data_IF_153128063328
#
_entry.id   IF_153128063328
#
_cell.length_a   1.000
_cell.length_b   1.000
_cell.length_c   1.000
_cell.angle_alpha   90.00
_cell.angle_beta   90.00
_cell.angle_gamma   90.00
#
_symmetry.space_group_name_H-M   'P 1'
#
loop_
_entity.id
_entity.type
_entity.pdbx_description
1 polymer ?
#
# COMPACT_ATOMS: atom_id res chain seq x y z
N UNK A 1 0.57 5.72 -18.49
CA UNK A 1 0.60 4.55 -17.79
C UNK A 1 1.69 4.94 -16.75
N UNK A 2 1.42 5.53 -15.28
CA UNK A 2 2.63 5.30 -14.44
C UNK A 2 3.32 4.12 -14.16
N UNK A 3 4.26 4.28 -14.68
CA UNK A 3 5.25 3.47 -13.92
C UNK A 3 4.98 3.21 -12.40
N UNK A 4 5.40 2.05 -11.82
CA UNK A 4 5.00 1.84 -10.74
C UNK A 4 6.61 1.51 -10.69
N UNK A 5 7.52 2.35 -9.83
CA UNK A 5 8.82 2.04 -9.25
C UNK A 5 8.71 1.70 -7.62
N UNK A 6 9.15 0.39 -7.35
CA UNK A 6 9.35 0.02 -6.52
C UNK A 6 10.43 0.42 -5.39
N UNK A 7 10.64 2.03 -4.89
CA UNK A 7 12.08 2.54 -4.19
C UNK A 7 12.40 2.07 -2.92
N UNK A 8 13.38 1.33 -2.01
CA UNK A 8 13.47 1.79 -0.59
C UNK A 8 14.94 2.85 -0.64
N UNK A 9 14.90 3.41 0.60
CA UNK A 9 15.49 4.21 1.12
C UNK A 9 16.43 3.56 1.64
N UNK A 10 17.56 3.60 1.11
CA UNK A 10 18.73 2.27 2.13
C UNK A 10 19.47 3.94 3.35
N UNK A 11 18.82 4.90 3.40
CA UNK A 11 19.07 5.26 4.20
C UNK A 11 18.27 5.63 5.83
N UNK A 12 17.00 5.10 5.42
CA UNK A 12 15.66 4.88 6.27
C UNK A 12 16.17 3.66 6.52
N UNK A 13 15.85 2.50 5.49
CA UNK A 13 16.10 0.94 5.92
C UNK A 13 16.87 0.37 7.09
N UNK A 14 15.91 -0.07 7.80
CA UNK A 14 16.55 -0.89 8.81
C UNK A 14 16.81 -2.52 8.79
N UNK A 15 16.66 -3.03 7.64
CA UNK A 15 16.70 -4.32 7.27
C UNK A 15 15.79 -5.40 7.93
N UNK A 16 14.80 -4.44 8.66
CA UNK A 16 13.66 -5.48 9.54
C UNK A 16 13.16 -6.94 8.68
N UNK A 17 13.40 -6.64 7.37
CA UNK A 17 12.23 -7.55 6.27
C UNK A 17 11.06 -8.05 6.54
N UNK A 18 10.16 -7.19 6.92
CA UNK A 18 8.52 -6.67 7.19
C UNK A 18 7.98 -6.89 5.75
N UNK A 19 8.55 -5.96 4.68
CA UNK A 19 8.28 -5.65 3.44
C UNK A 19 8.28 -7.16 2.79
N UNK A 20 9.46 -7.56 3.04
CA UNK A 20 9.51 -8.84 2.31
C UNK A 20 8.62 -9.58 2.48
N UNK A 21 8.60 -9.65 3.73
CA UNK A 21 7.43 -10.31 3.71
C UNK A 21 6.58 -10.76 4.03
N UNK A 22 5.90 -9.53 4.14
CA UNK A 22 4.21 -9.03 4.01
C UNK A 22 3.81 -9.25 2.05
N UNK A 23 4.49 -8.99 1.46
CA UNK A 23 4.55 -9.91 -0.29
C UNK A 23 3.98 -10.83 -0.69
N UNK A 24 2.28 -10.17 -0.76
CA UNK A 24 1.71 -11.95 -1.21
C UNK A 24 1.88 -12.19 -2.53
N UNK A 25 2.70 -11.27 -3.25
CA UNK A 25 3.33 -12.21 -4.41
C UNK A 25 4.54 -12.75 -4.81
N UNK A 26 5.15 -12.34 -3.52
CA UNK A 26 6.70 -12.70 -3.65
C UNK A 26 7.92 -12.40 -4.25
N UNK A 27 7.45 -11.04 -4.66
CA UNK A 27 8.40 -10.44 -5.57
C UNK A 27 9.67 -9.63 -5.23
N UNK A 28 9.37 -9.27 -3.74
CA UNK A 28 10.31 -8.99 -3.15
C UNK A 28 11.92 -9.50 -3.11
N UNK A 29 12.52 -9.31 -2.49
CA UNK A 29 14.25 -9.78 -1.92
C UNK A 29 15.48 -8.86 -1.52
N UNK A 30 15.87 -9.04 -0.75
CA UNK A 30 17.34 -8.28 -0.25
C UNK A 30 18.54 -8.39 -1.04
N UNK A 31 18.31 -7.29 -1.56
CA UNK A 31 20.15 -7.38 -2.31
C UNK A 31 21.05 -7.46 -1.20
N UNK A 32 22.88 -7.15 -1.75
CA UNK A 32 23.41 -8.05 -1.10
C UNK A 32 23.82 -7.16 0.10
N UNK A 33 23.31 -5.68 0.01
CA UNK A 33 23.31 -4.46 0.90
C UNK A 33 22.17 -4.83 2.32
N UNK A 34 20.92 -5.78 1.79
CA UNK A 34 20.21 -5.99 2.57
C UNK A 34 18.84 -5.03 2.66
N UNK A 35 19.05 -4.17 1.41
CA UNK A 35 18.29 -2.93 0.88
C UNK A 35 17.10 -3.88 0.46
N UNK A 36 15.66 -4.00 0.23
CA UNK A 36 14.74 -4.65 -0.45
C UNK A 36 14.47 -4.16 -1.87
N UNK A 37 14.56 -4.93 -2.78
CA UNK A 37 14.17 -4.95 -4.49
C UNK A 37 13.12 -5.28 -4.76
N UNK A 38 13.04 -5.04 -5.54
CA UNK A 38 11.50 -5.90 -6.51
C UNK A 38 12.03 -6.47 -8.09
N UNK A 39 11.98 -7.80 -7.55
CA UNK A 39 12.19 -9.13 -8.54
C UNK A 39 12.28 -8.60 -9.96
N UNK A 40 13.60 -8.46 -10.78
CA UNK A 40 13.52 -7.75 -11.99
C UNK A 40 11.92 -8.19 -13.38
N UNK A 41 11.95 -9.86 -13.23
CA UNK A 41 10.96 -10.21 -13.71
C UNK A 41 9.66 -10.42 -13.40
N UNK A 42 9.58 -8.96 -12.03
CA UNK A 42 7.69 -8.84 -12.05
C UNK A 42 7.71 -7.12 -11.92
N UNK A 43 8.63 -6.43 -12.37
CA UNK A 43 9.22 -5.38 -12.73
C UNK A 43 7.72 -4.73 -13.58
N UNK A 44 7.33 -3.84 -13.63
CA UNK A 44 6.44 -2.92 -14.39
C UNK A 44 5.20 -4.08 -14.73
N UNK A 45 5.24 -5.13 -14.39
CA UNK A 45 3.66 -6.05 -14.26
C UNK A 45 2.92 -6.22 -12.93
N UNK A 46 1.40 -5.84 -13.54
CA UNK A 46 -0.03 -5.70 -12.51
C UNK A 46 -0.35 -7.05 -12.63
N UNK A 47 -1.15 -7.52 -11.50
CA UNK A 47 -1.42 -8.62 -11.26
C UNK A 47 -0.75 -10.12 -11.05
N UNK A 48 -1.21 -11.31 -11.44
CA UNK A 48 -0.76 -12.76 -11.11
C UNK A 48 1.05 -12.69 -10.90
N UNK A 49 1.26 -12.30 -12.48
CA UNK A 49 2.89 -12.38 -12.41
C UNK A 49 3.98 -11.59 -11.94
N UNK A 50 3.28 -10.22 -11.20
CA UNK A 50 3.85 -9.27 -10.96
C UNK A 50 2.78 -8.72 -9.24
N UNK A 51 2.66 -7.40 -9.44
CA UNK A 51 2.62 -6.40 -7.97
C UNK A 51 1.09 -6.73 -8.17
N UNK A 52 0.37 -6.91 -6.63
CA UNK A 52 -1.32 -6.60 -7.10
C UNK A 52 -1.51 -5.21 -6.64
N UNK A 53 -0.74 -4.15 -6.20
CA UNK A 53 -0.86 -3.05 -5.73
C UNK A 53 -1.30 -3.18 -4.15
N UNK A 54 -1.31 -3.66 -3.51
CA UNK A 54 -1.90 -3.70 -2.04
C UNK A 54 -1.22 -2.77 -0.87
N UNK A 55 0.04 -2.29 -1.84
CA UNK A 55 0.76 -1.60 -0.71
C UNK A 55 1.00 -1.96 0.68
N UNK A 56 1.01 -3.41 1.05
CA UNK A 56 1.43 -3.69 2.37
C UNK A 56 2.88 -3.28 2.18
N UNK A 57 4.08 -3.40 1.86
CA UNK A 57 4.97 -2.98 1.92
C UNK A 57 5.60 -1.63 1.90
N UNK A 58 4.42 -0.80 1.49
CA UNK A 58 4.92 0.70 1.88
C UNK A 58 3.99 0.61 3.54
N UNK A 59 3.25 0.64 4.16
CA UNK A 59 2.10 0.41 5.13
C UNK A 59 2.99 -0.36 6.56
N UNK A 60 3.67 -1.75 6.44
CA UNK A 60 4.63 -2.23 7.86
C UNK A 60 5.81 -1.51 7.59
N UNK A 61 5.96 -0.96 6.36
CA UNK A 61 7.72 -0.20 6.92
C UNK A 61 8.04 0.34 8.00
N UNK A 62 8.23 0.26 8.98
CA UNK A 62 8.21 1.14 10.35
C UNK A 62 8.87 2.53 10.30
N UNK A 63 9.91 2.73 9.39
CA UNK A 63 10.68 3.90 9.43
C UNK A 63 10.67 4.97 8.12
N UNK A 64 9.48 4.40 7.10
CA UNK A 64 8.92 4.73 6.48
C UNK A 64 10.09 5.23 5.08
N UNK A 65 10.68 3.64 4.71
CA UNK A 65 11.75 4.08 3.59
C UNK A 65 11.23 3.23 2.53
N UNK A 66 9.96 2.87 2.67
CA UNK A 66 9.39 2.36 1.17
C UNK A 66 8.12 3.25 0.62
N UNK A 67 8.51 3.50 -0.94
CA UNK A 67 7.78 4.20 -1.60
C UNK A 67 7.22 3.67 -3.14
N UNK A 68 6.13 3.27 -3.50
CA UNK A 68 5.60 2.69 -4.60
C UNK A 68 4.76 3.54 -5.36
N UNK A 69 4.34 3.27 -6.59
CA UNK A 69 2.87 3.99 -7.65
C UNK A 69 3.26 5.28 -6.96
N UNK A 70 4.42 6.47 -7.09
CA UNK A 70 4.50 7.73 -6.69
C UNK A 70 3.76 7.77 -5.38
N UNK A 71 3.87 7.27 -4.36
CA UNK A 71 3.17 7.21 -3.25
C UNK A 71 5.05 7.18 -2.07
N UNK A 72 4.51 8.03 -1.79
CA UNK A 72 5.23 7.93 -0.20
C UNK A 72 4.91 8.66 1.25
N UNK A 73 5.47 7.57 2.16
CA UNK A 73 4.55 7.27 3.44
C UNK A 73 4.78 8.56 3.90
N UNK A 74 5.20 9.68 3.51
CA UNK A 74 4.71 11.14 4.13
C UNK A 74 3.41 11.76 4.12
N UNK A 75 2.95 10.93 2.39
CA UNK A 75 1.18 11.64 2.34
C UNK A 75 0.62 10.49 2.78
N UNK A 76 0.72 9.72 3.88
CA UNK A 76 -0.39 8.88 4.77
C UNK A 76 -0.68 9.39 5.79
N UNK A 77 -1.67 9.76 6.50
CA UNK A 77 -2.31 9.68 7.43
C UNK A 77 -2.39 9.31 8.84
N UNK A 78 -1.29 10.13 9.68
CA UNK A 78 -1.57 9.56 10.84
C UNK A 78 -2.99 9.23 11.58
N UNK A 79 -2.56 7.61 12.43
CA UNK A 79 -3.50 7.35 12.86
C UNK A 79 -4.99 8.08 13.71
N UNK A 80 -4.26 9.21 14.30
CA UNK A 80 -5.33 10.19 14.76
C UNK A 80 -6.19 11.32 14.22
N UNK A 81 -5.52 11.11 13.02
CA UNK A 81 -5.78 12.25 11.67
C UNK A 81 -7.22 11.50 11.42
N UNK A 82 -7.36 9.93 11.46
CA UNK A 82 -8.91 8.96 10.60
C UNK A 82 -9.54 8.98 12.02
N UNK A 83 -10.40 7.89 11.37
CA UNK A 83 -11.28 7.32 12.14
C UNK A 83 -11.21 6.60 13.56
N UNK A 84 -11.51 6.82 14.60
CA UNK A 84 -11.50 5.96 15.66
C UNK A 84 -12.27 4.53 15.53
N UNK A 85 -11.82 3.73 16.26
CA UNK A 85 -12.95 1.94 16.23
C UNK A 85 -14.46 2.55 16.41
N UNK A 86 -14.75 3.01 16.97
CA UNK A 86 -15.90 3.37 17.25
C UNK A 86 -16.65 4.23 16.26
N UNK A 87 -15.90 4.67 15.90
CA UNK A 87 -16.56 5.66 14.22
C UNK A 87 -16.68 4.58 13.33
N UNK A 88 -15.61 3.77 13.07
CA UNK A 88 -15.74 2.81 12.46
C UNK A 88 -16.72 1.77 12.46
N UNK A 89 -16.87 1.39 13.55
CA UNK A 89 -18.05 0.08 13.87
C UNK A 89 -19.29 1.11 13.95
N UNK A 90 -19.83 2.41 14.54
CA UNK A 90 -20.79 2.96 14.10
C UNK A 90 -21.09 3.02 12.30
N UNK A 91 -20.21 2.94 11.40
CA UNK A 91 -20.29 3.26 10.02
C UNK A 91 -20.77 2.07 9.70
N UNK A 92 -19.70 0.84 10.08
CA UNK A 92 -20.53 -0.46 9.22
C UNK A 92 -21.28 -1.21 9.87
N UNK A 93 -22.12 -1.02 11.07
CA UNK A 93 -23.48 -1.01 11.59
C UNK A 93 -24.68 -0.31 11.16
N UNK A 94 -24.24 1.05 10.61
CA UNK A 94 -25.53 1.85 9.70
C UNK A 94 -25.45 1.50 8.55
N UNK A 95 -24.92 0.92 7.96
CA UNK A 95 -24.58 0.34 6.60
C UNK A 95 -26.12 0.10 6.00
N UNK A 96 -26.48 0.49 4.80
CA UNK A 96 -28.21 -0.22 4.03
C UNK A 96 -27.82 -0.39 2.94
N UNK A 97 -27.79 -1.49 2.68
CA UNK A 97 -28.42 -1.61 1.10
C UNK A 97 -29.76 -0.59 0.60
N UNK A 98 -29.11 0.53 -0.55
CA UNK A 98 -29.79 1.42 -1.15
C UNK A 98 -30.12 0.71 -2.52
N UNK A 99 -31.44 0.69 -2.61
CA UNK A 99 -32.11 -0.02 -4.30
C UNK A 99 -32.80 0.84 -4.76
N UNK A 100 -33.35 2.12 -4.25
CA UNK A 100 -34.33 2.84 -4.84
C UNK A 100 -33.22 4.42 -5.10
N UNK A 101 -32.97 4.18 -5.72
CA UNK A 101 -31.97 5.92 -6.45
C UNK A 101 -32.94 7.29 -6.66
N UNK A 102 -32.66 8.19 -6.84
CA UNK A 102 -33.22 9.21 -6.99
C UNK A 102 -32.61 9.70 -8.72
N UNK A 103 -33.47 10.11 -9.33
CA UNK A 103 -33.34 10.27 -11.02
C UNK A 103 -32.77 11.38 -11.37
N UNK A 104 -31.21 11.28 -10.66
CA UNK A 104 -30.25 12.85 -10.79
C UNK A 104 -28.94 12.25 -10.67
N UNK A 105 -28.32 13.15 -11.41
CA UNK A 105 -26.81 12.98 -11.02
C UNK A 105 -26.16 12.81 -9.37
N UNK A 106 -24.78 11.65 -9.41
CA UNK A 106 -24.19 12.07 -8.22
C UNK A 106 -23.44 12.97 -8.28
N UNK A 107 -23.39 13.73 -7.39
CA UNK A 107 -22.06 14.79 -7.27
C UNK A 107 -20.62 14.18 -7.26
N UNK A 108 -20.09 15.08 -8.00
CA UNK A 108 -18.49 14.36 -7.69
C UNK A 108 -17.87 15.06 -6.63
#
# INVERSE_FOLDING_TARGET
MKSFHFKANPDQCIHCGRCVASCSSVILYFDEQGVPKMKAEADGIVGWDGCYRCQHCLAVCPTGAISIFDKDPKDSLLPEEGANARQLEALMRNRRACRRYQDREVPR
#
